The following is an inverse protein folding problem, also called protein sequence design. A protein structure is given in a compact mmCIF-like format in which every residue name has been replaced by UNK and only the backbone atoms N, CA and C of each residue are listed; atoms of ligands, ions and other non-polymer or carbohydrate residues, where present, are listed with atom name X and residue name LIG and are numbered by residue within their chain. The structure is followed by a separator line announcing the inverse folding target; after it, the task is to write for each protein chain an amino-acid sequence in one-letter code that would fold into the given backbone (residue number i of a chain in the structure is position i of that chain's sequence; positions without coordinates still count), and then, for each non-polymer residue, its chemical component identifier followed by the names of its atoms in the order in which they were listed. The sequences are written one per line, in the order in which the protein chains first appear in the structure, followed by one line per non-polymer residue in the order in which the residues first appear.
data_IF_191717404328
#
_entry.id   IF_191717404328
#
_cell.length_a   1.000
_cell.length_b   1.000
_cell.length_c   1.000
_cell.angle_alpha   90.00
_cell.angle_beta   90.00
_cell.angle_gamma   90.00
#
_symmetry.space_group_name_H-M   'P 1'
#
loop_
_entity.id
_entity.type
_entity.pdbx_description
1 polymer ?
#
# COMPACT_ATOMS: atom_id res chain seq x y z
N UNK A 1 9.88 26.03 -27.76
CA UNK A 1 8.54 26.10 -27.12
C UNK A 1 7.64 24.65 -27.73
N UNK A 2 8.42 23.97 -29.04
CA UNK A 2 7.52 22.93 -29.54
C UNK A 2 7.93 21.88 -28.23
N UNK A 3 9.15 21.74 -27.83
CA UNK A 3 9.26 20.64 -26.86
C UNK A 3 8.60 20.98 -25.55
N UNK A 4 8.67 22.00 -25.41
CA UNK A 4 8.02 22.12 -23.69
C UNK A 4 6.36 21.92 -24.10
N UNK A 5 5.41 22.28 -25.18
CA UNK A 5 4.15 21.78 -25.27
C UNK A 5 4.24 20.29 -25.40
N UNK A 6 4.95 19.16 -26.10
CA UNK A 6 5.07 18.12 -26.09
C UNK A 6 5.13 17.19 -25.08
N UNK A 7 6.27 18.00 -23.87
CA UNK A 7 6.81 17.25 -22.93
C UNK A 7 5.36 17.35 -21.71
N UNK A 8 4.80 18.61 -21.88
CA UNK A 8 3.54 18.85 -21.04
C UNK A 8 2.42 17.72 -21.30
N UNK A 9 2.08 17.81 -22.89
CA UNK A 9 1.36 16.79 -23.12
C UNK A 9 1.54 15.35 -22.83
N UNK A 10 2.81 15.11 -23.18
CA UNK A 10 3.12 13.26 -22.43
C UNK A 10 2.87 13.47 -20.72
N UNK A 11 3.31 14.24 -20.30
CA UNK A 11 3.47 14.68 -18.29
C UNK A 11 1.41 14.29 -18.18
N UNK A 12 1.26 15.18 -18.72
CA UNK A 12 -0.69 15.46 -18.54
C UNK A 12 -1.64 14.08 -19.04
N UNK A 13 -0.82 13.39 -19.77
CA UNK A 13 -1.44 12.29 -20.97
C UNK A 13 -1.28 11.08 -19.66
N UNK A 14 0.09 11.03 -19.16
CA UNK A 14 0.60 9.70 -18.32
C UNK A 14 -0.46 9.84 -16.83
N UNK A 15 -0.29 11.11 -16.53
CA UNK A 15 -1.45 11.46 -15.77
C UNK A 15 -2.75 11.02 -16.04
N UNK A 16 -3.27 11.14 -16.58
CA UNK A 16 -4.81 10.85 -17.07
C UNK A 16 -4.92 9.92 -17.20
N UNK A 17 -3.89 9.04 -18.15
CA UNK A 17 -3.83 7.48 -18.09
C UNK A 17 -3.46 6.61 -16.73
N UNK A 18 -2.86 7.50 -15.97
CA UNK A 18 -2.73 6.62 -14.13
C UNK A 18 -4.04 6.78 -13.32
N UNK A 19 -4.97 8.14 -13.55
CA UNK A 19 -5.94 8.47 -12.81
C UNK A 19 -7.25 7.59 -13.16
N UNK A 20 -7.36 7.31 -14.92
CA UNK A 20 -8.03 6.48 -15.61
C UNK A 20 -8.02 5.15 -15.32
N UNK A 21 -7.35 4.32 -15.00
CA UNK A 21 -6.52 2.54 -14.70
C UNK A 21 -7.57 2.61 -13.44
N UNK A 22 -8.55 1.60 -13.61
CA UNK A 22 -9.29 1.60 -12.47
C UNK A 22 -8.56 0.00 -12.20
N UNK A 23 -7.87 -0.23 -10.71
CA UNK A 23 -7.40 -1.10 -9.92
C UNK A 23 -7.93 -2.40 -10.20
N UNK A 24 -7.37 -3.02 -11.09
CA UNK A 24 -7.88 -4.91 -11.59
C UNK A 24 -8.25 -5.42 -10.25
N UNK A 25 -9.91 -5.65 -10.15
CA UNK A 25 -10.79 -5.55 -8.73
C UNK A 25 -10.66 -7.18 -8.55
N UNK A 26 -9.00 -7.60 -8.60
CA UNK A 26 -9.05 -9.02 -7.39
C UNK A 26 -9.82 -8.54 -6.76
N UNK A 27 -10.42 -9.70 -5.86
CA UNK A 27 -11.22 -9.95 -4.70
C UNK A 27 -10.61 -9.17 -3.44
N UNK A 28 -11.25 -8.18 -2.97
CA UNK A 28 -10.18 -7.24 -2.15
C UNK A 28 -10.14 -8.06 -0.97
N UNK A 29 -9.29 -8.54 -0.18
CA UNK A 29 -9.03 -8.95 0.91
C UNK A 29 -9.31 -7.65 1.95
N UNK A 30 -9.48 -8.16 3.24
CA UNK A 30 -9.81 -6.98 4.86
C UNK A 30 -8.50 -6.67 4.65
N UNK A 31 -7.64 -6.99 4.37
CA UNK A 31 -6.01 -6.58 4.11
C UNK A 31 -6.21 -5.59 3.07
N UNK A 32 -6.32 -5.97 2.10
CA UNK A 32 -6.45 -5.05 1.37
C UNK A 32 -7.40 -3.72 1.41
N UNK A 33 -8.59 -3.85 1.77
CA UNK A 33 -9.68 -2.95 2.35
C UNK A 33 -8.98 -1.28 3.37
N UNK A 34 -8.51 -2.06 4.46
CA UNK A 34 -7.79 -1.84 5.42
C UNK A 34 -6.26 -0.73 4.37
N UNK A 35 -5.65 -1.01 3.65
CA UNK A 35 -4.56 -0.46 3.38
C UNK A 35 -5.17 0.00 2.43
N UNK A 36 -6.19 0.52 1.54
CA UNK A 36 -6.70 1.02 0.63
C UNK A 36 -7.62 2.58 1.77
N UNK A 37 -8.18 1.77 2.39
CA UNK A 37 -8.96 2.78 3.10
C UNK A 37 -7.74 4.33 3.98
N UNK A 38 -6.40 3.16 4.26
CA UNK A 38 -5.10 3.99 4.73
C UNK A 38 -4.77 5.35 3.34
N UNK A 39 -4.72 4.63 1.92
CA UNK A 39 -4.15 5.24 1.09
C UNK A 39 -5.19 6.64 1.07
N UNK A 40 -6.56 6.33 0.88
CA UNK A 40 -7.23 7.23 1.41
C UNK A 40 -7.22 8.47 1.96
N UNK A 41 -7.12 7.99 2.98
CA UNK A 41 -6.82 9.57 4.05
C UNK A 41 -5.18 9.61 3.76
N UNK A 42 -4.41 9.31 3.23
CA UNK A 42 -3.45 9.45 3.07
C UNK A 42 -3.04 10.83 2.00
N UNK A 43 -3.48 10.15 0.42
CA UNK A 43 -3.86 10.81 -0.40
C UNK A 43 -4.41 12.23 -0.15
N UNK A 44 -5.62 12.14 0.83
CA UNK A 44 -6.67 13.87 1.31
C UNK A 44 -5.33 14.95 2.07
N UNK A 45 -4.56 14.03 2.55
CA UNK A 45 -3.56 15.26 3.28
C UNK A 45 -2.42 15.09 2.62
N UNK A 46 -1.60 14.43 1.42
CA UNK A 46 -0.70 14.32 0.87
C UNK A 46 -0.92 15.71 -0.86
N UNK A 47 -2.07 15.23 -1.56
CA UNK A 47 -2.28 15.58 -2.39
C UNK A 47 -2.70 17.70 -2.58
N UNK A 48 -3.41 18.17 -1.15
CA UNK A 48 -3.41 19.49 -0.83
C UNK A 48 -2.26 19.84 -0.48
N UNK A 49 -1.44 19.47 -0.16
CA UNK A 49 0.20 20.00 0.95
C UNK A 49 1.22 19.82 -0.94
N UNK A 50 0.89 18.90 -1.23
CA UNK A 50 1.66 18.70 -2.98
C UNK A 50 1.23 19.82 -3.75
N UNK A 51 -0.57 20.14 -3.98
CA UNK A 51 -0.20 21.18 -4.84
C UNK A 51 0.19 22.70 -4.58
N UNK A 52 -0.30 23.19 -2.92
CA UNK A 52 0.36 24.05 -2.44
C UNK A 52 2.03 24.25 -3.00
N UNK A 53 2.69 23.19 -2.43
CA UNK A 53 4.11 23.32 -2.95
C UNK A 53 4.67 23.27 -4.12
N UNK A 54 4.19 22.75 -5.04
CA UNK A 54 4.30 22.94 -6.59
C UNK A 54 3.20 24.49 -6.90
N UNK A 55 2.67 24.63 -6.58
CA UNK A 55 2.25 26.14 -7.06
C UNK A 55 2.88 27.09 -6.60
N UNK A 56 3.29 26.70 -5.28
CA UNK A 56 4.96 28.47 -4.97
C UNK A 56 5.69 27.69 -5.38
N UNK A 57 6.58 27.23 -6.28
CA UNK A 57 7.82 26.79 -7.36
C UNK A 57 6.88 27.22 -7.71
N UNK A 58 6.01 27.24 -8.70
CA UNK A 58 5.81 27.28 -10.08
C UNK A 58 5.48 29.06 -10.15
N UNK A 59 4.94 29.52 -9.36
CA UNK A 59 5.16 31.26 -9.22
C UNK A 59 6.16 31.64 -8.51
N UNK A 60 7.04 31.05 -8.00
CA UNK A 60 8.36 31.57 -7.73
C UNK A 60 9.02 31.54 -9.08
N UNK A 61 9.02 30.71 -9.32
CA UNK A 61 9.98 30.86 -10.98
C UNK A 61 9.35 31.40 -11.88
N UNK A 62 8.29 31.42 -12.01
CA UNK A 62 7.40 33.00 -13.40
C UNK A 62 7.86 34.06 -12.80
N UNK A 63 8.05 33.90 -11.06
CA UNK A 63 7.70 35.78 -10.59
C UNK A 63 9.32 35.97 -11.12
N UNK A 64 10.60 35.85 -10.59
CA UNK A 64 11.95 35.69 -10.57
C UNK A 64 12.63 35.42 -11.56
N UNK A 65 12.36 34.66 -12.65
CA UNK A 65 12.59 34.35 -13.68
C UNK A 65 13.68 35.34 -14.52
N UNK A 66 13.41 36.28 -14.58
CA UNK A 66 13.93 37.40 -15.03
C UNK A 66 14.57 38.29 -14.50
N UNK A 67 15.05 38.15 -13.15
CA UNK A 67 15.63 39.06 -11.69
C UNK A 67 17.15 39.00 -11.94
N UNK A 68 17.60 39.89 -12.07
CA UNK A 68 19.43 40.33 -12.78
C UNK A 68 20.01 39.92 -11.41
N UNK A 69 19.71 40.37 -10.02
CA UNK A 69 20.19 39.63 -9.13
C UNK A 69 19.41 38.70 -8.13
N UNK A 70 20.30 37.82 -7.37
CA UNK A 70 19.72 36.88 -6.41
C UNK A 70 20.04 37.41 -5.06
N UNK A 71 18.65 38.22 -4.43
CA UNK A 71 18.63 38.53 -3.26
C UNK A 71 19.34 37.65 -2.09
N UNK A 72 20.08 37.88 -0.90
CA UNK A 72 20.41 37.32 -0.30
C UNK A 72 19.47 36.45 0.87
N UNK A 73 19.87 34.99 1.08
CA UNK A 73 19.20 34.28 1.83
C UNK A 73 18.95 35.10 3.44
N UNK A 74 17.84 35.27 3.91
CA UNK A 74 17.42 35.62 5.41
C UNK A 74 16.96 34.88 6.01
N UNK A 75 17.55 34.70 6.79
CA UNK A 75 16.52 33.94 8.12
C UNK A 75 15.37 34.23 8.85
N UNK A 76 14.49 33.23 8.64
CA UNK A 76 13.00 33.67 8.70
C UNK A 76 12.54 32.43 9.91
N UNK A 77 13.00 32.84 11.27
CA UNK A 77 12.75 32.23 12.50
C UNK A 77 10.94 31.53 12.90
N UNK A 78 9.85 33.00 12.18
CA UNK A 78 8.56 32.19 11.83
C UNK A 78 8.40 30.99 11.14
N UNK A 79 8.49 31.49 9.86
CA UNK A 79 8.92 30.45 9.00
C UNK A 79 8.96 28.99 9.54
N UNK A 80 10.18 28.65 10.27
CA UNK A 80 10.93 28.11 10.30
C UNK A 80 10.20 27.23 11.33
N UNK A 81 9.47 27.19 12.64
CA UNK A 81 8.81 27.42 13.74
C UNK A 81 8.15 26.69 12.97
N UNK A 82 6.76 27.00 11.81
CA UNK A 82 5.58 27.15 10.88
C UNK A 82 5.86 25.53 10.27
N UNK A 83 7.00 25.92 9.50
CA UNK A 83 7.03 24.02 8.70
C UNK A 83 7.40 23.02 9.41
N UNK A 84 8.36 23.32 11.07
CA UNK A 84 8.78 22.24 11.92
C UNK A 84 7.43 21.80 12.66
N UNK A 85 6.56 22.68 13.11
CA UNK A 85 5.47 21.89 13.82
C UNK A 85 4.37 21.38 12.77
N UNK A 86 4.40 22.01 11.52
CA UNK A 86 3.60 21.51 10.49
C UNK A 86 3.65 20.34 10.25
N UNK A 87 5.15 19.93 10.02
CA UNK A 87 5.66 18.47 9.66
C UNK A 87 5.46 17.66 10.54
N UNK A 88 5.54 18.04 11.80
CA UNK A 88 5.28 16.82 13.02
C UNK A 88 3.85 16.82 13.53
N UNK A 89 3.10 17.50 12.91
CA UNK A 89 1.32 16.87 13.10
C UNK A 89 1.00 15.90 11.93
N UNK A 90 1.99 16.27 10.66
CA UNK A 90 1.52 15.45 9.42
C UNK A 90 2.50 14.27 10.12
N UNK A 91 3.30 14.04 10.43
CA UNK A 91 4.24 12.72 11.01
C UNK A 91 3.14 11.92 12.09
N UNK A 92 2.54 12.75 12.91
CA UNK A 92 2.00 12.28 14.04
C UNK A 92 0.91 11.57 13.44
N UNK A 93 0.38 12.55 12.60
CA UNK A 93 -1.08 11.85 11.90
C UNK A 93 -1.16 10.57 10.95
N UNK A 94 -0.08 10.71 9.80
CA UNK A 94 0.74 8.98 9.84
C UNK A 94 1.09 8.15 10.47
N UNK A 95 1.57 8.33 11.56
CA UNK A 95 2.19 7.60 12.69
C UNK A 95 1.39 6.58 13.01
N UNK A 96 -0.03 7.55 13.33
CA UNK A 96 -1.20 7.22 13.94
C UNK A 96 -2.00 6.48 13.01
N UNK A 97 -2.42 6.85 12.34
CA UNK A 97 -3.28 6.20 11.01
C UNK A 97 -3.02 5.07 10.48
N UNK A 98 -1.15 4.75 10.02
CA UNK A 98 -0.70 3.99 9.55
C UNK A 98 -0.56 2.48 11.08
N UNK A 99 -0.37 2.98 12.19
CA UNK A 99 -0.43 1.98 13.73
C UNK A 99 -1.99 1.48 13.53
N UNK A 100 -3.02 2.29 13.07
CA UNK A 100 -4.16 1.36 13.69
C UNK A 100 -4.69 0.81 12.27
N UNK A 101 -3.75 0.64 11.72
CA UNK A 101 -3.81 -0.48 10.30
C UNK A 101 -3.13 -1.61 10.58
N UNK A 102 -1.49 -1.18 10.70
CA UNK A 102 -0.68 -1.88 11.31
C UNK A 102 -0.85 -3.00 12.31
N UNK A 103 -1.73 -2.39 13.46
CA UNK A 103 -2.24 -3.41 14.82
C UNK A 103 -3.69 -4.08 14.59
N UNK A 104 -4.00 -4.53 13.31
CA UNK A 104 -5.01 -4.95 13.16
C UNK A 104 -4.46 -6.71 12.87
N UNK A 105 -5.35 -7.60 13.31
CA UNK A 105 -4.54 -9.07 13.49
C UNK A 105 -4.92 -9.14 11.77
N UNK A 106 -5.84 -9.01 10.65
CA UNK A 106 -5.44 -9.01 9.41
C UNK A 106 -4.35 -8.78 8.78
N UNK A 107 -3.68 -7.69 9.06
CA UNK A 107 -2.34 -7.39 8.48
C UNK A 107 -1.36 -7.82 9.20
N UNK A 108 -0.70 -7.91 10.83
CA UNK A 108 -0.23 -8.22 11.31
C UNK A 108 -0.61 -9.65 12.54
N UNK A 109 0.53 -10.49 12.27
CA UNK A 109 0.74 -11.91 12.64
C UNK A 109 1.53 -11.94 13.82
N UNK A 110 0.97 -11.51 15.17
CA UNK A 110 1.72 -11.91 16.17
C UNK A 110 1.62 -12.85 16.60
N UNK A 111 2.95 -14.00 16.02
CA UNK A 111 2.98 -15.24 16.26
C UNK A 111 2.00 -16.53 16.98
N UNK A 112 2.16 -17.81 16.99
CA UNK A 112 0.80 -18.92 17.31
C UNK A 112 -0.12 -18.33 17.71
N UNK A 113 -0.19 -17.85 19.04
CA UNK A 113 -1.03 -17.43 20.04
C UNK A 113 -2.11 -16.40 19.10
N UNK A 114 -2.17 -16.15 18.11
CA UNK A 114 -3.11 -15.01 17.36
C UNK A 114 -3.40 -15.87 16.55
N UNK A 115 -2.95 -16.65 15.63
CA UNK A 115 -3.52 -17.42 14.63
C UNK A 115 -5.38 -17.36 14.68
N UNK A 116 -5.78 -17.28 13.26
CA UNK A 116 -6.84 -17.37 13.43
C UNK A 116 -7.59 -18.70 13.61
N UNK A 117 -8.33 -19.13 14.05
CA UNK A 117 -8.33 -20.33 14.78
C UNK A 117 -9.61 -20.74 13.52
N UNK A 118 -9.71 -22.02 13.21
CA UNK A 118 -10.94 -22.10 12.32
C UNK A 118 -11.99 -22.36 13.24
N UNK A 119 -13.56 -22.12 12.70
CA UNK A 119 -14.35 -22.13 13.54
C UNK A 119 -15.33 -24.05 13.58
N UNK A 120 -15.86 -24.54 14.10
CA UNK A 120 -16.57 -25.59 13.57
C UNK A 120 -17.38 -25.50 12.19
N UNK A 121 -16.90 -26.71 11.50
CA UNK A 121 -17.37 -26.48 10.49
C UNK A 121 -16.75 -26.23 9.35
N UNK A 122 -15.98 -25.30 9.43
CA UNK A 122 -14.80 -24.83 8.64
C UNK A 122 -14.10 -25.71 7.93
N UNK A 123 -13.75 -25.39 6.57
CA UNK A 123 -12.60 -26.57 5.70
C UNK A 123 -11.17 -26.10 5.43
N UNK A 124 -10.25 -26.78 6.56
CA UNK A 124 -8.98 -26.40 6.65
C UNK A 124 -8.27 -26.78 5.71
N UNK A 125 -7.16 -26.21 5.14
CA UNK A 125 -6.80 -26.65 3.85
C UNK A 125 -5.15 -25.96 4.57
N UNK A 126 -4.17 -27.24 4.44
CA UNK A 126 -2.57 -26.48 4.89
C UNK A 126 -1.47 -26.47 3.74
N UNK A 127 -1.13 -25.69 3.44
CA UNK A 127 -0.28 -25.08 1.90
C UNK A 127 1.06 -25.27 2.35
N UNK A 128 1.83 -25.84 2.15
CA UNK A 128 3.39 -26.02 2.60
C UNK A 128 4.07 -25.75 1.54
N UNK A 129 4.60 -24.45 1.42
CA UNK A 129 5.62 -24.35 0.56
C UNK A 129 7.04 -25.15 0.24
N UNK A 130 7.55 -25.23 -0.88
CA UNK A 130 9.20 -26.04 -0.96
C UNK A 130 9.75 -25.71 -1.86
N UNK A 131 10.62 -25.37 -2.24
CA UNK A 131 11.53 -25.29 -3.53
C UNK A 131 11.44 -26.64 -4.19
N UNK A 132 11.00 -26.93 -5.49
CA UNK A 132 10.40 -25.89 -6.14
C UNK A 132 8.96 -26.17 -6.26
N UNK A 133 8.07 -25.95 -5.63
CA UNK A 133 6.59 -26.04 -5.40
C UNK A 133 5.45 -25.88 -4.39
N UNK A 134 4.15 -26.60 -4.20
CA UNK A 134 3.29 -26.53 -3.06
C UNK A 134 3.16 -28.08 -2.65
N UNK A 135 2.48 -28.18 -1.79
CA UNK A 135 2.14 -29.29 -0.71
C UNK A 135 0.59 -29.26 0.05
N UNK A 136 -0.46 -29.12 -0.93
CA UNK A 136 -1.77 -28.98 -0.18
C UNK A 136 -2.08 -30.12 0.51
N UNK A 137 -2.78 -29.97 1.83
CA UNK A 137 -2.88 -31.25 2.59
C UNK A 137 -4.62 -30.99 3.42
N UNK A 138 -5.38 -31.93 3.15
CA UNK A 138 -6.75 -31.80 4.23
C UNK A 138 -6.83 -32.18 4.97
N UNK A 139 -7.05 -32.00 6.15
CA UNK A 139 -6.59 -32.91 7.28
C UNK A 139 -7.50 -33.57 7.62
N UNK A 140 -8.98 -33.19 7.37
CA UNK A 140 -10.54 -33.57 7.60
C UNK A 140 -10.64 -34.80 6.98
N UNK A 141 -9.69 -35.43 5.55
CA UNK A 141 -10.18 -36.18 4.82
C UNK A 141 -9.11 -37.13 4.07
N UNK A 142 -7.78 -37.12 4.95
CA UNK A 142 -6.49 -37.60 4.89
C UNK A 142 -6.09 -37.43 3.23
N UNK A 143 -6.24 -36.15 2.71
CA UNK A 143 -5.70 -36.06 1.27
C UNK A 143 -4.50 -35.13 1.16
N UNK A 144 -3.64 -35.33 0.68
CA UNK A 144 -2.35 -35.08 0.14
C UNK A 144 -1.91 -34.75 -1.23
N UNK A 145 -1.78 -33.54 -1.67
CA UNK A 145 -1.49 -32.93 -2.83
C UNK A 145 0.21 -32.66 -3.34
N UNK A 146 0.86 -33.34 -3.98
CA UNK A 146 2.11 -32.31 -4.24
C UNK A 146 2.55 -31.93 -5.72
N UNK A 147 3.14 -30.64 -5.64
CA UNK A 147 3.04 -30.33 -7.51
C UNK A 147 3.99 -29.14 -7.33
N UNK A 148 3.82 -28.47 -8.50
CA UNK A 148 4.43 -27.48 -8.62
C UNK A 148 3.44 -26.34 -8.54
N UNK A 149 2.40 -26.39 -8.69
CA UNK A 149 1.46 -25.84 -8.62
C UNK A 149 0.23 -26.85 -8.80
N UNK A 150 -0.31 -27.37 -7.33
CA UNK A 150 -1.34 -28.13 -7.35
C UNK A 150 -2.51 -27.75 -7.19
N UNK A 151 -3.73 -28.10 -7.72
CA UNK A 151 -4.96 -28.02 -7.62
C UNK A 151 -6.10 -28.17 -6.53
N UNK A 152 -6.01 -26.84 -5.92
CA UNK A 152 -6.69 -26.76 -4.45
C UNK A 152 -8.11 -26.38 -4.46
N UNK A 153 -8.88 -27.84 -4.37
CA UNK A 153 -10.54 -27.75 -4.52
C UNK A 153 -11.10 -26.87 -3.33
N UNK A 154 -11.99 -26.41 -3.25
CA UNK A 154 -12.72 -25.68 -2.04
C UNK A 154 -14.60 -25.70 -1.99
N UNK A 155 -15.07 -25.66 -1.60
CA UNK A 155 -16.18 -25.93 -1.62
C UNK A 155 -17.03 -24.66 -1.85
N UNK A 156 -17.91 -24.01 -2.39
CA UNK A 156 -18.48 -23.14 -2.89
C UNK A 156 -19.62 -22.85 -1.67
N UNK A 157 -19.66 -21.30 -1.11
CA UNK A 157 -20.37 -20.82 0.27
C UNK A 157 -20.01 -21.02 1.85
N UNK A 158 -18.58 -21.72 1.85
CA UNK A 158 -18.73 -22.21 2.90
C UNK A 158 -17.13 -21.47 3.38
N UNK A 159 -16.89 -21.52 4.35
CA UNK A 159 -15.73 -20.81 4.82
C UNK A 159 -14.56 -22.04 4.67
N UNK A 160 -12.78 -21.11 4.09
CA UNK A 160 -11.84 -22.18 3.96
C UNK A 160 -10.90 -21.35 5.03
N UNK A 161 -10.33 -22.20 5.77
CA UNK A 161 -9.44 -21.86 6.85
C UNK A 161 -7.92 -22.46 5.71
N UNK A 162 -6.89 -21.50 5.47
CA UNK A 162 -5.70 -21.63 4.63
C UNK A 162 -4.44 -21.80 6.21
N UNK A 163 -3.94 -22.96 6.12
CA UNK A 163 -2.68 -22.73 7.22
C UNK A 163 -1.49 -22.62 6.06
N UNK A 164 -0.74 -21.85 5.92
CA UNK A 164 0.30 -21.61 5.17
C UNK A 164 1.63 -21.88 5.98
N UNK A 165 2.82 -22.40 5.55
CA UNK A 165 4.16 -22.40 6.11
C UNK A 165 4.93 -22.98 4.68
N UNK A 166 6.14 -22.58 5.47
CA UNK A 166 7.18 -22.90 4.19
C UNK A 166 8.58 -23.85 5.38
N UNK A 167 8.90 -25.23 4.33
CA UNK A 167 9.64 -26.20 4.75
C UNK A 167 11.19 -25.65 4.57
N UNK A 168 11.56 -24.24 3.77
CA UNK A 168 12.59 -24.26 3.40
C UNK A 168 12.94 -22.68 3.48
N UNK A 169 12.94 -21.64 2.27
CA UNK A 169 12.56 -20.53 1.79
C UNK A 169 11.17 -19.86 2.45
N UNK A 170 11.28 -18.80 2.20
CA UNK A 170 10.29 -17.33 2.55
C UNK A 170 9.64 -17.57 1.26
N UNK A 171 8.27 -18.03 0.72
CA UNK A 171 7.17 -18.09 -0.54
C UNK A 171 6.10 -17.40 -0.09
N UNK A 172 5.59 -16.46 -1.31
CA UNK A 172 5.03 -15.99 -1.34
C UNK A 172 3.36 -16.94 -1.89
N UNK A 173 2.42 -16.23 -0.91
CA UNK A 173 1.23 -17.26 -1.53
C UNK A 173 -0.22 -16.82 -2.08
#
# INVERSE_FOLDING_TARGET
MIWARLLLASLLSVVALSLAAEPVAAQSSVTAELINGLNEKLLLVAVPITLLVEGILIYTVFRFKDADEAKPTQENRRLEITWTVATAIVLLFVGVASYGVLANENVTFEGDDQAIAPDDGDVVVHMEAFQWGWRASYPQEDVQLASTAPTVVIPKGQDVYFNVTSSDVLHAF
#
